data_IF_799128176384
#
_entry.id   IF_799128176384
#
_cell.length_a   1.000
_cell.length_b   1.000
_cell.length_c   1.000
_cell.angle_alpha   90.00
_cell.angle_beta   90.00
_cell.angle_gamma   90.00
#
_symmetry.space_group_name_H-M   'P 1'
#
loop_
_entity.id
_entity.type
_entity.pdbx_description
1 polymer ?
#
# COMPACT_ATOMS: atom_id res chain seq x y z
N UNK A 1 -13.26 47.08 -31.10
CA UNK A 1 -12.49 47.43 -29.43
C UNK A 1 -12.52 45.45 -28.66
N UNK A 2 -13.19 44.72 -29.08
CA UNK A 2 -13.34 43.55 -28.29
C UNK A 2 -12.36 42.50 -29.28
N UNK A 3 -11.58 42.55 -30.22
CA UNK A 3 -10.99 41.89 -30.65
C UNK A 3 -9.29 42.18 -30.12
N UNK A 4 -9.45 43.63 -29.53
CA UNK A 4 -7.95 43.85 -29.18
C UNK A 4 -7.67 43.87 -27.69
N UNK A 5 -8.70 43.25 -27.01
CA UNK A 5 -8.92 42.39 -25.72
C UNK A 5 -8.98 41.00 -25.28
N UNK A 6 -8.73 40.38 -26.42
CA UNK A 6 -9.11 38.31 -26.14
C UNK A 6 -10.22 38.64 -26.02
N UNK A 7 -11.33 39.05 -26.46
CA UNK A 7 -13.16 39.21 -25.86
C UNK A 7 -13.78 37.93 -26.19
N UNK A 8 -14.12 37.75 -24.82
CA UNK A 8 -15.12 36.72 -24.93
C UNK A 8 -16.94 37.01 -25.25
N UNK A 9 -17.31 36.27 -26.33
CA UNK A 9 -18.43 37.11 -26.46
C UNK A 9 -19.94 36.01 -26.31
N UNK A 10 -20.57 36.61 -25.87
CA UNK A 10 -21.88 35.48 -25.93
C UNK A 10 -22.56 35.93 -26.95
N UNK A 11 -23.39 35.10 -27.39
CA UNK A 11 -24.58 35.31 -28.75
C UNK A 11 -25.09 33.67 -28.99
N UNK A 12 -26.58 34.21 -29.34
CA UNK A 12 -27.34 33.03 -29.53
C UNK A 12 -27.35 32.00 -30.96
N UNK A 13 -27.42 31.36 -31.12
CA UNK A 13 -27.17 30.03 -32.21
C UNK A 13 -28.93 30.05 -33.53
N UNK A 14 -28.53 30.99 -33.94
CA UNK A 14 -29.39 31.58 -35.08
C UNK A 14 -30.42 30.12 -36.00
N UNK A 15 -29.09 29.30 -36.89
CA UNK A 15 -28.61 28.78 -37.95
C UNK A 15 -27.86 27.17 -37.98
N UNK A 16 -27.63 25.97 -38.50
CA UNK A 16 -27.19 25.42 -38.43
C UNK A 16 -26.82 25.28 -39.88
N UNK A 17 -25.50 25.68 -40.05
CA UNK A 17 -25.17 25.27 -41.66
C UNK A 17 -24.15 23.79 -41.85
N UNK A 18 -23.51 23.47 -43.08
CA UNK A 18 -23.10 22.19 -43.38
C UNK A 18 -21.53 23.32 -43.05
N UNK A 19 -21.00 22.52 -41.71
CA UNK A 19 -19.69 22.71 -41.18
C UNK A 19 -19.94 23.52 -40.02
N UNK A 20 -20.76 24.14 -39.58
CA UNK A 20 -20.26 25.02 -38.27
C UNK A 20 -21.89 25.44 -37.84
N UNK A 21 -22.07 26.39 -37.30
CA UNK A 21 -23.19 27.58 -36.62
C UNK A 21 -22.60 28.81 -36.94
N UNK A 22 -24.29 29.62 -37.04
CA UNK A 22 -23.80 30.83 -37.38
C UNK A 22 -24.65 31.31 -35.94
N UNK A 23 -23.85 32.52 -34.53
CA UNK A 23 -24.19 32.99 -33.87
C UNK A 23 -24.44 34.55 -34.35
N UNK A 24 -25.84 34.89 -33.44
CA UNK A 24 -25.74 36.09 -33.50
C UNK A 24 -25.38 36.81 -32.30
N UNK A 25 -24.05 37.59 -32.48
CA UNK A 25 -23.46 38.03 -31.46
C UNK A 25 -23.52 39.87 -31.20
N UNK A 26 -24.43 40.52 -32.13
CA UNK A 26 -24.83 41.63 -32.71
C UNK A 26 -24.22 41.93 -34.36
N UNK A 27 -23.55 40.71 -34.58
CA UNK A 27 -23.32 41.02 -35.84
C UNK A 27 -23.34 39.28 -36.74
N UNK A 28 -23.04 38.87 -37.53
CA UNK A 28 -23.12 37.36 -38.26
C UNK A 28 -22.28 37.02 -37.71
N UNK A 29 -21.55 35.89 -36.77
CA UNK A 29 -20.82 34.73 -36.32
C UNK A 29 -20.58 33.74 -36.89
N UNK A 30 -19.45 32.77 -37.53
CA UNK A 30 -19.35 31.92 -37.46
C UNK A 30 -18.48 30.84 -36.49
N UNK A 31 -19.49 30.24 -36.51
CA UNK A 31 -18.48 29.02 -35.34
C UNK A 31 -18.19 27.44 -36.06
N UNK A 32 -17.24 27.37 -36.38
CA UNK A 32 -16.94 25.88 -37.08
C UNK A 32 -16.96 24.76 -36.43
N UNK A 33 -17.77 23.79 -36.78
CA UNK A 33 -17.96 22.57 -36.47
C UNK A 33 -16.88 21.83 -35.27
N UNK A 34 -15.43 21.57 -35.91
CA UNK A 34 -14.05 21.72 -35.55
C UNK A 34 -13.99 22.61 -33.89
N UNK A 35 -14.48 24.02 -33.95
CA UNK A 35 -14.51 24.87 -32.81
C UNK A 35 -15.21 24.93 -31.67
N UNK A 36 -16.44 23.75 -31.86
CA UNK A 36 -17.57 23.93 -30.80
C UNK A 36 -17.06 23.13 -29.93
N UNK A 37 -16.55 22.12 -29.28
CA UNK A 37 -15.84 21.75 -28.45
C UNK A 37 -14.87 20.91 -28.51
N UNK A 38 -14.28 20.79 -27.12
CA UNK A 38 -12.66 20.03 -26.86
C UNK A 38 -12.88 18.75 -27.97
N UNK A 39 -13.74 18.13 -28.37
CA UNK A 39 -14.21 16.93 -29.18
C UNK A 39 -14.83 17.31 -30.53
N UNK A 40 -14.92 16.30 -31.41
CA UNK A 40 -15.35 16.42 -32.44
C UNK A 40 -16.88 16.18 -32.34
N UNK A 41 -17.73 17.18 -32.54
CA UNK A 41 -19.08 17.23 -32.34
C UNK A 41 -19.80 16.49 -33.88
N UNK A 42 -20.85 15.72 -33.84
CA UNK A 42 -20.99 15.05 -35.33
C UNK A 42 -22.58 15.73 -35.67
N UNK A 43 -23.52 15.93 -34.42
CA UNK A 43 -24.34 16.48 -34.76
C UNK A 43 -24.58 17.97 -34.08
N UNK A 44 -24.85 19.08 -34.73
CA UNK A 44 -25.16 20.24 -34.36
C UNK A 44 -26.80 20.70 -34.36
N UNK A 45 -27.24 20.11 -34.41
CA UNK A 45 -28.50 20.52 -34.41
C UNK A 45 -29.04 20.86 -33.09
N UNK A 46 -28.75 19.93 -31.96
CA UNK A 46 -29.07 20.63 -30.45
C UNK A 46 -28.65 21.95 -29.88
N UNK A 47 -27.64 22.22 -30.88
CA UNK A 47 -27.17 23.67 -30.60
C UNK A 47 -28.37 24.90 -30.92
N UNK A 48 -29.29 24.60 -31.94
CA UNK A 48 -29.85 25.41 -32.74
C UNK A 48 -30.98 26.02 -31.09
N UNK A 49 -30.96 27.69 -31.24
CA UNK A 49 -31.61 28.25 -30.32
C UNK A 49 -30.74 28.61 -28.70
N UNK A 50 -29.62 27.55 -28.41
CA UNK A 50 -28.74 27.62 -27.77
C UNK A 50 -27.79 29.21 -27.62
N UNK A 51 -27.96 30.07 -25.90
CA UNK A 51 -27.11 30.75 -25.74
C UNK A 51 -25.70 29.95 -25.32
N UNK A 52 -24.58 30.70 -26.11
CA UNK A 52 -23.25 30.52 -26.22
C UNK A 52 -22.20 30.93 -25.69
N UNK A 53 -21.14 31.18 -25.21
CA UNK A 53 -20.32 31.71 -24.96
C UNK A 53 -18.55 31.24 -26.39
N UNK A 54 -18.16 32.47 -26.83
CA UNK A 54 -16.56 32.32 -27.45
C UNK A 54 -15.57 32.66 -27.61
N UNK A 55 -14.49 32.70 -27.85
CA UNK A 55 -13.76 33.15 -28.57
C UNK A 55 -13.84 34.21 -29.75
N UNK A 56 -13.67 35.04 -30.16
CA UNK A 56 -13.02 35.92 -31.21
C UNK A 56 -11.84 35.69 -32.26
N UNK A 57 -11.77 35.21 -32.91
CA UNK A 57 -10.38 34.37 -33.71
C UNK A 57 -10.38 35.07 -34.46
N UNK A 58 -11.34 35.87 -35.57
CA UNK A 58 -11.21 36.42 -36.98
C UNK A 58 -12.38 37.66 -37.23
N UNK A 59 -11.65 38.67 -37.02
CA UNK A 59 -12.72 39.56 -37.51
C UNK A 59 -12.65 40.38 -38.52
N UNK A 60 -13.21 40.37 -39.79
CA UNK A 60 -13.61 40.47 -41.11
C UNK A 60 -14.00 41.95 -41.06
N UNK A 61 -14.08 43.20 -40.57
CA UNK A 61 -14.82 44.69 -40.59
C UNK A 61 -14.95 44.34 -42.40
N UNK A 62 -14.63 44.22 -42.81
CA UNK A 62 -14.92 44.44 -44.45
C UNK A 62 -16.06 43.72 -44.79
N UNK A 63 -16.47 42.56 -44.63
CA UNK A 63 -17.54 41.34 -44.91
C UNK A 63 -18.67 41.40 -43.66
N UNK A 64 -18.39 42.01 -42.68
CA UNK A 64 -18.74 41.79 -41.06
C UNK A 64 -18.60 40.71 -40.59
N UNK A 65 -18.17 39.84 -40.88
CA UNK A 65 -17.75 38.23 -40.47
C UNK A 65 -17.25 38.06 -39.49
N UNK A 66 -17.49 37.27 -38.48
CA UNK A 66 -16.82 37.64 -37.21
C UNK A 66 -16.73 35.36 -37.44
N UNK A 67 -15.04 35.11 -36.82
CA UNK A 67 -15.11 33.53 -36.80
C UNK A 67 -14.69 33.70 -35.48
N UNK A 68 -15.92 32.62 -34.97
CA UNK A 68 -15.66 32.36 -33.28
C UNK A 68 -15.10 31.15 -32.98
N UNK A 69 -14.75 31.02 -31.72
CA UNK A 69 -13.86 28.93 -31.25
C UNK A 69 -14.86 29.29 -29.54
N UNK A 70 -15.57 28.23 -29.75
CA UNK A 70 -15.60 27.92 -28.83
C UNK A 70 -14.50 26.92 -27.68
N UNK A 71 -14.12 26.27 -28.38
CA UNK A 71 -13.22 25.53 -28.52
C UNK A 71 -11.82 26.29 -27.96
N UNK A 72 -11.52 27.54 -27.94
CA UNK A 72 -10.37 28.24 -27.20
C UNK A 72 -10.93 28.72 -26.56
N UNK A 73 -11.97 29.14 -25.94
CA UNK A 73 -12.47 29.56 -24.87
C UNK A 73 -12.72 28.28 -23.67
N UNK A 74 -12.87 26.65 -23.83
CA UNK A 74 -12.86 25.88 -23.06
C UNK A 74 -11.64 25.63 -22.95
N UNK A 75 -10.98 25.52 -23.78
CA UNK A 75 -9.30 24.93 -23.64
C UNK A 75 -8.37 26.34 -22.43
N UNK A 76 -8.86 27.61 -22.38
CA UNK A 76 -8.05 28.86 -21.86
C UNK A 76 -8.77 28.11 -20.36
N UNK A 77 -9.97 27.84 -19.78
CA UNK A 77 -10.92 27.86 -19.19
C UNK A 77 -10.84 26.50 -17.93
N UNK A 78 -10.06 25.26 -18.70
CA UNK A 78 -9.74 24.40 -18.94
C UNK A 78 -7.84 24.81 -17.84
N UNK A 79 -7.20 25.25 -19.06
CA UNK A 79 -5.54 25.43 -18.70
C UNK A 79 -5.98 26.48 -17.44
N UNK A 80 -6.68 27.53 -17.10
CA UNK A 80 -6.79 28.34 -16.32
C UNK A 80 -7.24 27.34 -14.62
N UNK A 81 -8.28 26.62 -15.11
CA UNK A 81 -8.69 25.96 -13.85
C UNK A 81 -7.61 24.84 -13.32
N UNK A 82 -6.67 24.22 -14.06
CA UNK A 82 -5.84 23.20 -14.47
C UNK A 82 -4.94 24.29 -13.31
N UNK A 83 -3.92 24.90 -13.72
CA UNK A 83 -3.43 26.22 -13.28
C UNK A 83 -3.36 26.33 -11.75
N UNK A 84 -4.62 27.08 -11.66
CA UNK A 84 -5.46 27.01 -9.91
C UNK A 84 -5.15 26.12 -9.19
N UNK A 85 -5.69 24.76 -9.98
CA UNK A 85 -5.39 23.73 -8.72
C UNK A 85 -4.01 23.07 -8.71
N UNK A 86 -3.48 23.43 -9.63
CA UNK A 86 -1.56 22.81 -9.50
C UNK A 86 -1.34 24.15 -8.36
N UNK A 87 -1.32 25.14 -8.38
CA UNK A 87 -0.50 26.18 -7.55
C UNK A 87 -1.39 25.87 -6.06
N UNK A 88 -2.51 25.41 -5.60
CA UNK A 88 -3.19 24.93 -4.36
C UNK A 88 -3.35 23.18 -3.63
N UNK A 89 -1.90 22.53 -4.88
CA UNK A 89 -1.54 21.68 -4.17
C UNK A 89 0.10 21.81 -3.77
N UNK A 90 0.33 21.26 -2.39
CA UNK A 90 1.49 21.31 -1.82
C UNK A 90 1.86 19.99 -1.28
N UNK A 91 3.31 19.98 -1.23
CA UNK A 91 4.18 18.24 -0.74
C UNK A 91 3.53 18.09 0.64
N UNK A 92 3.26 17.09 0.88
CA UNK A 92 3.03 16.68 1.52
C UNK A 92 1.54 16.72 2.53
N UNK A 93 0.83 17.31 1.32
CA UNK A 93 -1.09 17.18 1.68
C UNK A 93 -1.60 15.99 0.93
N UNK A 94 -1.94 15.67 1.66
CA UNK A 94 -3.20 14.15 1.50
C UNK A 94 -4.36 14.62 0.96
N UNK A 95 -5.06 14.34 -0.42
CA UNK A 95 -6.24 14.23 -1.35
C UNK A 95 -6.75 12.76 -1.47
N UNK A 96 -8.05 12.60 -2.03
CA UNK A 96 -8.79 11.60 -2.52
C UNK A 96 -8.87 12.03 -3.54
N UNK A 97 -8.56 10.86 -4.37
CA UNK A 97 -8.89 10.56 -5.83
C UNK A 97 -9.52 9.35 -6.77
N UNK A 98 -9.51 9.18 -7.64
CA UNK A 98 -10.04 8.36 -8.34
C UNK A 98 -9.13 7.85 -9.60
N UNK A 99 -8.65 6.27 -9.58
CA UNK A 99 -7.71 5.77 -9.96
C UNK A 99 -8.37 5.72 -11.69
N UNK A 100 -7.64 6.77 -12.69
CA UNK A 100 -8.35 6.38 -13.75
C UNK A 100 -7.58 5.85 -14.72
N UNK A 101 -6.59 5.16 -14.74
CA UNK A 101 -5.73 4.29 -15.81
C UNK A 101 -4.79 3.49 -14.60
N UNK A 102 -4.24 2.41 -15.15
CA UNK A 102 -2.93 1.47 -15.04
C UNK A 102 -2.49 1.21 -15.68
N UNK A 103 -1.20 1.44 -15.41
CA UNK A 103 0.10 0.95 -16.64
C UNK A 103 0.99 0.90 -16.15
N UNK A 104 2.24 0.14 -16.61
CA UNK A 104 3.24 -0.80 -16.22
C UNK A 104 3.92 -0.58 -15.30
N UNK A 105 4.19 0.74 -15.17
CA UNK A 105 5.40 1.52 -14.26
C UNK A 105 4.21 2.73 -12.90
N UNK A 106 2.76 2.51 -13.03
CA UNK A 106 2.40 2.62 -12.04
C UNK A 106 0.42 2.87 -12.08
N UNK A 107 0.18 3.74 -11.38
CA UNK A 107 -1.28 4.39 -11.64
C UNK A 107 -1.35 5.54 -11.48
N UNK A 108 -2.42 5.92 -12.48
CA UNK A 108 -2.61 7.30 -12.74
C UNK A 108 -4.74 7.46 -11.72
N UNK A 109 -4.15 8.39 -10.89
CA UNK A 109 -5.15 9.01 -10.17
C UNK A 109 -5.81 10.68 -10.78
N UNK A 110 -7.48 10.77 -10.37
CA UNK A 110 -7.78 11.60 -11.45
C UNK A 110 -7.99 12.65 -9.66
N UNK A 111 -7.34 13.47 -9.68
CA UNK A 111 -7.76 14.61 -8.34
C UNK A 111 -8.82 15.53 -8.24
N UNK A 112 -9.36 15.39 -9.13
CA UNK A 112 -10.75 16.37 -9.94
C UNK A 112 -10.22 16.94 -10.33
N UNK A 113 -9.46 17.25 -11.24
CA UNK A 113 -9.16 18.28 -12.15
C UNK A 113 -7.46 18.23 -13.07
N UNK A 114 -6.67 17.58 -12.67
CA UNK A 114 -5.29 16.97 -12.95
C UNK A 114 -5.31 15.50 -12.63
N UNK A 115 -4.48 14.67 -13.27
CA UNK A 115 -3.81 13.25 -12.82
C UNK A 115 -2.74 13.27 -12.44
N UNK A 116 -2.76 12.69 -11.37
CA UNK A 116 -1.78 12.07 -10.97
C UNK A 116 -0.76 10.91 -10.76
N UNK A 117 0.58 10.80 -10.83
CA UNK A 117 0.76 9.23 -10.99
C UNK A 117 1.15 8.63 -9.64
N UNK A 118 0.59 7.85 -9.25
CA UNK A 118 1.37 7.36 -7.98
C UNK A 118 2.29 5.82 -9.11
N UNK A 119 3.54 6.42 -8.14
CA UNK A 119 4.54 4.98 -9.16
C UNK A 119 4.09 3.98 -8.61
N UNK A 120 4.63 2.28 -9.63
CA UNK A 120 4.64 1.17 -8.81
C UNK A 120 5.21 1.01 -7.23
N UNK A 121 6.62 1.52 -6.88
CA UNK A 121 6.92 1.87 -6.18
C UNK A 121 6.28 2.51 -4.83
N UNK A 122 5.52 3.33 -4.79
CA UNK A 122 4.19 4.25 -3.95
C UNK A 122 3.11 3.32 -3.45
N UNK A 123 3.03 2.34 -3.98
CA UNK A 123 1.39 1.71 -3.96
C UNK A 123 1.22 1.26 -2.91
N UNK A 124 2.34 0.53 -2.84
CA UNK A 124 2.60 -0.82 -1.44
C UNK A 124 3.44 -0.85 -0.70
N UNK A 125 3.79 -1.04 0.36
CA UNK A 125 4.86 -1.65 1.29
C UNK A 125 5.53 -2.92 0.97
N UNK A 126 4.46 -3.56 0.48
CA UNK A 126 4.89 -5.02 -0.14
C UNK A 126 5.36 -4.65 -1.49
N UNK A 127 6.16 -5.57 -2.08
CA UNK A 127 6.81 -5.55 -3.27
C UNK A 127 5.62 -5.99 -4.03
N UNK A 128 5.34 -5.49 -4.89
CA UNK A 128 4.11 -5.83 -6.01
C UNK A 128 5.06 -5.47 -7.87
N UNK A 129 4.94 -6.55 -8.28
CA UNK A 129 5.58 -6.81 -9.99
C UNK A 129 4.41 -5.21 -10.75
N UNK A 130 3.20 -5.83 -10.56
CA UNK A 130 2.22 -4.73 -11.46
C UNK A 130 1.35 -3.92 -10.58
N UNK A 131 0.89 -2.59 -10.53
CA UNK A 131 0.12 -1.66 -10.09
C UNK A 131 -1.36 -2.34 -9.91
N UNK A 132 -2.13 -3.35 -11.04
CA UNK A 132 -3.12 -3.85 -10.46
C UNK A 132 -3.47 -4.91 -9.66
N UNK A 133 -2.40 -5.27 -9.23
CA UNK A 133 -2.13 -6.09 -7.79
C UNK A 133 -2.92 -5.29 -6.59
N UNK A 134 -3.08 -4.03 -6.42
CA UNK A 134 -3.02 -2.94 -5.50
C UNK A 134 -4.55 -2.26 -5.68
N UNK A 135 -4.48 -1.91 -7.01
CA UNK A 135 -5.62 -0.87 -7.08
C UNK A 135 -6.31 -1.16 -8.86
N UNK A 136 -7.86 -0.89 -8.45
CA UNK A 136 -8.17 -0.98 -9.89
C UNK A 136 -8.90 0.31 -10.29
N UNK A 137 -8.80 0.52 -11.44
CA UNK A 137 -9.76 1.64 -12.34
C UNK A 137 -11.02 1.85 -11.87
N UNK A 138 -11.14 2.82 -11.34
CA UNK A 138 -12.31 3.48 -10.61
C UNK A 138 -12.65 3.23 -9.73
N UNK A 139 -11.74 2.88 -8.84
CA UNK A 139 -11.24 2.68 -7.55
C UNK A 139 -10.73 4.12 -7.07
N UNK A 140 -11.57 4.60 -5.48
CA UNK A 140 -11.38 5.46 -5.00
C UNK A 140 -10.30 5.32 -3.42
N UNK A 141 -9.07 6.61 -3.82
CA UNK A 141 -8.11 6.26 -3.28
C UNK A 141 -7.37 7.65 -2.37
N UNK A 142 -7.08 6.93 -1.31
CA UNK A 142 -6.61 8.35 -0.51
C UNK A 142 -4.62 8.53 -0.65
N UNK A 143 -4.31 9.58 -1.42
CA UNK A 143 -2.90 9.71 -1.64
C UNK A 143 -2.18 10.75 -0.94
N UNK A 144 -0.48 10.92 -0.46
CA UNK A 144 -0.01 11.87 -0.33
C UNK A 144 0.70 12.50 -1.47
N UNK A 145 1.09 14.04 -1.41
CA UNK A 145 1.39 14.47 -2.69
C UNK A 145 2.74 14.67 -2.62
N UNK A 146 3.56 14.05 -3.16
CA UNK A 146 4.98 13.66 -3.24
C UNK A 146 5.88 14.76 -4.13
N UNK A 147 5.37 15.39 -5.03
CA UNK A 147 5.83 16.11 -5.53
C UNK A 147 5.02 16.92 -6.83
N UNK A 148 5.18 18.62 -6.62
CA UNK A 148 3.97 18.95 -7.74
C UNK A 148 4.69 20.06 -9.24
N UNK A 149 5.25 19.12 -10.00
CA UNK A 149 6.11 19.95 -11.08
C UNK A 149 4.97 21.13 -12.10
N UNK A 150 4.81 22.14 -11.82
CA UNK A 150 4.33 23.08 -12.46
C UNK A 150 4.34 23.18 -14.15
N UNK A 151 5.60 23.11 -14.30
CA UNK A 151 6.16 23.01 -15.83
C UNK A 151 5.26 22.44 -16.69
N UNK A 152 5.58 20.89 -16.17
CA UNK A 152 5.46 20.11 -16.93
C UNK A 152 3.70 19.34 -16.68
N UNK A 153 3.30 19.94 -15.49
CA UNK A 153 1.41 20.00 -15.08
C UNK A 153 1.64 18.37 -14.52
N UNK A 154 2.39 17.98 -14.21
CA UNK A 154 2.49 16.58 -13.03
C UNK A 154 2.57 16.73 -11.87
N UNK A 155 1.50 15.68 -11.28
CA UNK A 155 2.05 15.35 -9.97
C UNK A 155 2.27 14.10 -9.59
N UNK A 156 3.07 13.91 -8.54
CA UNK A 156 4.05 12.60 -8.30
C UNK A 156 3.40 12.41 -6.68
N UNK A 157 2.50 11.19 -6.80
CA UNK A 157 1.82 11.14 -5.43
C UNK A 157 2.30 9.87 -4.60
N UNK A 158 1.68 9.29 -3.36
CA UNK A 158 2.01 8.38 -2.98
C UNK A 158 1.03 7.67 -2.47
N UNK A 159 0.62 6.40 -2.44
CA UNK A 159 -0.66 5.72 -1.71
C UNK A 159 -0.08 4.77 -0.18
N UNK A 160 1.08 4.53 -0.53
CA UNK A 160 1.74 4.14 0.86
C UNK A 160 2.23 4.72 1.95
N UNK A 161 2.35 5.79 1.62
CA UNK A 161 2.44 7.03 2.65
C UNK A 161 1.14 7.43 3.66
N UNK A 162 -0.25 7.23 2.94
CA UNK A 162 -0.89 7.23 3.75
C UNK A 162 -1.23 6.44 4.77
N UNK A 163 -0.48 5.13 3.94
CA UNK A 163 -0.37 3.76 5.00
C UNK A 163 0.55 3.85 6.00
N UNK A 164 0.21 2.72 7.43
CA UNK A 164 0.97 2.97 8.21
C UNK A 164 2.11 1.73 7.52
N UNK A 165 3.88 2.42 7.79
CA UNK A 165 4.95 1.46 7.86
C UNK A 165 4.38 -0.17 8.20
N UNK A 166 4.25 -1.63 7.68
CA UNK A 166 4.28 -2.31 8.35
C UNK A 166 5.50 -2.64 9.83
N UNK A 167 6.84 -2.06 9.32
CA UNK A 167 8.20 -2.34 10.09
C UNK A 167 7.37 -1.22 11.54
N UNK A 168 6.93 -0.91 11.26
CA UNK A 168 6.71 0.55 12.51
C UNK A 168 5.50 0.11 12.94
N UNK A 169 4.63 -0.94 12.61
CA UNK A 169 3.17 -1.41 13.10
C UNK A 169 3.93 -2.85 14.21
N UNK A 170 4.81 -3.50 13.48
CA UNK A 170 5.41 -4.53 13.74
C UNK A 170 6.47 -4.44 15.29
N UNK A 171 7.24 -3.45 15.58
CA UNK A 171 8.10 -2.95 16.46
C UNK A 171 7.52 -2.45 17.29
N UNK A 172 6.34 -2.00 17.01
CA UNK A 172 5.18 -1.18 18.17
C UNK A 172 4.46 -2.30 18.86
N UNK A 173 3.92 -3.49 17.98
CA UNK A 173 3.33 -4.76 18.76
C UNK A 173 4.08 -5.85 19.08
N UNK A 174 5.86 -5.80 19.22
CA UNK A 174 6.32 -6.69 19.22
C UNK A 174 7.41 -6.62 19.97
N UNK A 175 7.96 -6.82 21.19
CA UNK A 175 8.61 -6.62 21.77
C UNK A 175 10.08 -7.65 21.63
N UNK A 176 11.24 -6.64 21.71
CA UNK A 176 12.44 -7.78 22.00
C UNK A 176 12.52 -9.03 22.72
N UNK A 177 12.47 -10.14 22.78
CA UNK A 177 12.33 -11.07 23.69
C UNK A 177 10.81 -11.72 23.40
N UNK A 178 10.10 -11.65 22.70
CA UNK A 178 8.82 -12.17 22.49
C UNK A 178 9.09 -13.32 21.45
N UNK A 179 8.69 -14.27 21.76
CA UNK A 179 8.16 -15.43 20.74
C UNK A 179 7.19 -15.05 19.68
N UNK A 180 7.51 -15.42 18.80
CA UNK A 180 6.61 -15.65 17.18
C UNK A 180 6.71 -16.57 16.80
N UNK A 181 5.39 -16.65 16.16
CA UNK A 181 4.82 -18.33 14.82
C UNK A 181 5.54 -17.30 13.70
N UNK A 182 6.71 -17.74 12.57
CA UNK A 182 7.36 -17.56 11.60
C UNK A 182 7.42 -18.86 10.83
N UNK A 183 7.62 -18.27 9.58
CA UNK A 183 7.39 -19.48 8.19
C UNK A 183 8.99 -19.34 7.49
N UNK A 184 9.56 -20.51 7.71
CA UNK A 184 10.85 -19.84 6.77
C UNK A 184 10.80 -20.20 5.38
N UNK A 185 11.18 -19.27 5.05
CA UNK A 185 11.13 -18.59 3.30
C UNK A 185 11.97 -18.80 2.49
N UNK A 186 13.79 -18.75 3.06
CA UNK A 186 14.50 -18.88 2.31
C UNK A 186 16.07 -19.65 3.53
N UNK A 187 16.68 -20.80 3.00
CA UNK A 187 17.54 -20.89 3.39
C UNK A 187 19.00 -20.53 2.78
N UNK A 188 20.12 -19.94 3.36
CA UNK A 188 21.63 -19.24 2.73
C UNK A 188 22.56 -19.95 3.84
N UNK A 189 23.31 -19.69 3.62
CA UNK A 189 25.11 -20.27 3.83
C UNK A 189 25.12 -20.05 5.62
N UNK A 190 24.84 -18.70 5.49
CA UNK A 190 24.64 -18.00 6.92
C UNK A 190 23.54 -18.07 8.14
N UNK A 191 22.60 -18.13 7.49
CA UNK A 191 21.45 -19.08 8.03
C UNK A 191 20.21 -18.87 7.21
N UNK A 192 18.62 -19.32 8.05
CA UNK A 192 17.70 -19.16 7.48
C UNK A 192 16.76 -17.64 7.62
N UNK A 193 15.97 -17.40 6.25
CA UNK A 193 15.30 -15.99 6.65
C UNK A 193 13.68 -16.72 6.88
N UNK A 194 13.00 -16.28 8.07
CA UNK A 194 11.83 -16.27 7.94
C UNK A 194 10.86 -15.38 8.34
N UNK A 195 9.30 -15.72 8.07
CA UNK A 195 8.62 -14.49 7.64
C UNK A 195 7.75 -14.27 9.24
N UNK A 196 7.83 -13.79 10.05
CA UNK A 196 6.60 -13.26 11.17
C UNK A 196 5.94 -12.68 10.89
N UNK A 197 5.74 -12.12 10.11
CA UNK A 197 4.96 -11.20 9.46
C UNK A 197 4.38 -11.01 8.28
N UNK A 198 3.24 -10.29 7.51
CA UNK A 198 3.56 -10.11 6.13
C UNK A 198 3.86 -8.50 5.54
N UNK A 199 5.30 -9.47 4.29
CA UNK A 199 5.90 -8.52 4.44
C UNK A 199 7.40 -8.38 5.24
N UNK A 200 7.59 -8.69 6.27
CA UNK A 200 8.41 -8.84 7.68
C UNK A 200 9.19 -10.27 7.45
N UNK A 201 10.05 -10.62 6.94
CA UNK A 201 11.23 -11.26 7.59
C UNK A 201 12.59 -10.95 8.06
N UNK A 202 12.63 -11.68 9.23
CA UNK A 202 14.05 -11.94 9.48
C UNK A 202 15.12 -12.71 9.47
N UNK A 203 16.25 -12.43 10.31
CA UNK A 203 17.32 -13.49 10.05
C UNK A 203 18.02 -14.79 11.15
N UNK A 204 17.48 -15.58 11.01
CA UNK A 204 18.11 -16.67 12.19
C UNK A 204 19.51 -16.69 12.15
N UNK A 205 20.58 -16.53 12.01
CA UNK A 205 22.05 -17.04 11.85
C UNK A 205 22.50 -18.25 12.46
N UNK A 206 23.30 -18.54 11.70
CA UNK A 206 23.66 -20.28 11.81
C UNK A 206 23.58 -20.12 13.33
N UNK A 207 24.57 -19.62 13.87
CA UNK A 207 24.52 -20.02 15.52
C UNK A 207 23.28 -19.87 16.62
N UNK A 208 22.32 -19.39 15.84
CA UNK A 208 21.23 -19.36 16.39
C UNK A 208 19.67 -20.28 15.95
N UNK A 209 20.39 -21.51 15.27
CA UNK A 209 19.51 -22.30 15.36
C UNK A 209 19.51 -23.37 15.80
N UNK A 210 20.50 -23.83 16.43
CA UNK A 210 20.51 -24.43 17.69
C UNK A 210 21.83 -24.69 18.57
N UNK A 211 21.41 -25.16 19.70
CA UNK A 211 22.60 -25.23 20.34
C UNK A 211 23.75 -26.42 20.09
N UNK A 212 23.70 -27.31 19.37
CA UNK A 212 24.45 -27.76 19.01
C UNK A 212 25.50 -27.32 17.60
N UNK A 213 26.65 -27.73 17.10
CA UNK A 213 27.33 -27.07 16.38
C UNK A 213 25.90 -27.62 14.86
N UNK A 214 25.72 -26.57 13.64
CA UNK A 214 25.65 -26.76 12.84
C UNK A 214 26.04 -26.26 11.44
N UNK A 215 26.08 -26.90 11.03
CA UNK A 215 27.08 -26.26 9.49
C UNK A 215 26.44 -25.96 7.80
N UNK A 216 25.37 -26.37 8.11
CA UNK A 216 24.21 -25.54 7.02
C UNK A 216 22.81 -25.93 7.82
N UNK A 217 22.51 -24.45 7.59
CA UNK A 217 20.67 -24.50 7.90
C UNK A 217 19.68 -25.93 7.55
N UNK A 218 19.83 -26.15 6.26
CA UNK A 218 18.97 -27.00 6.23
C UNK A 218 19.10 -28.65 6.91
N UNK A 219 20.42 -28.68 8.22
CA UNK A 219 20.30 -29.05 9.07
C UNK A 219 19.24 -29.71 10.03
N UNK A 220 18.94 -28.18 10.18
CA UNK A 220 17.88 -27.95 11.38
C UNK A 220 16.18 -27.86 10.63
N UNK A 221 16.27 -27.03 9.87
CA UNK A 221 15.17 -26.10 9.36
C UNK A 221 15.15 -26.32 7.63
N UNK A 222 13.74 -26.77 7.05
CA UNK A 222 13.70 -26.54 5.70
C UNK A 222 12.82 -25.36 5.58
N UNK A 223 12.88 -24.42 3.94
CA UNK A 223 11.93 -24.02 3.76
C UNK A 223 10.81 -24.53 3.51
N UNK A 224 10.05 -23.53 3.68
CA UNK A 224 8.19 -23.58 4.44
C UNK A 224 8.22 -24.42 6.14
N UNK A 225 9.36 -24.55 6.63
CA UNK A 225 8.48 -24.67 7.75
C UNK A 225 7.67 -23.85 8.68
N UNK A 226 6.76 -24.06 9.47
CA UNK A 226 6.50 -23.16 10.57
C UNK A 226 7.15 -23.49 11.86
N UNK A 227 7.77 -22.73 12.19
CA UNK A 227 8.58 -22.07 13.47
C UNK A 227 8.65 -21.17 14.34
N UNK A 228 8.51 -21.44 16.12
CA UNK A 228 8.79 -20.41 16.97
C UNK A 228 10.17 -19.93 17.03
N UNK A 229 10.21 -18.57 16.75
CA UNK A 229 11.52 -17.79 17.09
C UNK A 229 11.19 -16.68 18.42
N UNK A 230 12.23 -16.30 18.70
CA UNK A 230 12.20 -15.24 19.79
C UNK A 230 13.22 -14.16 19.32
N UNK A 231 12.59 -12.99 19.46
CA UNK A 231 12.86 -11.82 18.60
C UNK A 231 14.24 -11.03 19.63
N UNK A 232 15.30 -11.20 19.08
CA UNK A 232 16.70 -10.71 19.82
C UNK A 232 16.48 -8.91 19.92
N UNK A 233 16.00 -8.42 17.84
CA UNK A 233 16.86 -6.95 17.74
C UNK A 233 15.75 -7.07 16.50
N UNK A 234 15.71 -5.61 16.36
CA UNK A 234 14.80 -4.94 15.26
C UNK A 234 15.26 -3.69 15.13
N UNK A 235 15.69 -3.72 13.91
CA UNK A 235 16.79 -2.81 12.65
C UNK A 235 15.44 -1.82 12.31
N UNK A 236 15.01 -0.91 12.71
CA UNK A 236 13.74 -0.20 11.40
C UNK A 236 14.11 0.51 10.41
N UNK A 237 15.78 1.16 10.73
CA UNK A 237 16.78 2.19 9.69
C UNK A 237 17.06 0.99 8.43
N UNK A 238 17.45 -0.08 8.90
CA UNK A 238 17.93 -1.38 8.24
C UNK A 238 16.67 -1.97 7.54
N UNK A 239 15.91 -1.44 8.71
CA UNK A 239 14.44 -3.24 7.86
C UNK A 239 15.18 -4.91 7.90
N UNK A 240 15.27 -4.59 9.20
CA UNK A 240 15.93 -6.07 9.93
C UNK A 240 15.66 -6.72 10.71
N UNK A 241 15.56 -7.68 10.73
CA UNK A 241 14.88 -8.56 12.51
C UNK A 241 16.15 -9.43 12.75
N UNK A 242 16.83 -9.86 13.54
CA UNK A 242 17.15 -10.87 14.05
C UNK A 242 16.48 -11.56 14.88
N UNK A 243 16.92 -12.87 14.40
CA UNK A 243 15.85 -13.83 15.18
C UNK A 243 16.65 -15.02 15.53
N UNK A 244 16.17 -15.66 16.64
CA UNK A 244 16.90 -16.71 17.34
C UNK A 244 15.97 -18.34 17.42
N UNK A 245 16.30 -19.41 16.54
CA UNK A 245 15.44 -20.36 16.94
C UNK A 245 15.79 -21.22 18.34
N UNK A 246 17.39 -21.43 18.84
CA UNK A 246 17.61 -22.00 19.83
C UNK A 246 17.50 -21.05 21.29
N UNK A 247 17.43 -19.52 21.24
CA UNK A 247 16.82 -18.65 22.35
C UNK A 247 15.33 -18.66 22.68
N UNK A 248 14.49 -19.07 21.60
CA UNK A 248 13.20 -19.57 21.91
C UNK A 248 12.91 -20.61 22.09
N UNK A 249 13.99 -21.88 21.55
CA UNK A 249 13.75 -23.01 22.73
C UNK A 249 14.00 -23.18 24.24
N UNK A 250 14.85 -22.78 24.08
CA UNK A 250 15.66 -22.51 25.48
C UNK A 250 14.70 -22.13 27.13
N UNK A 251 15.00 -22.35 27.74
CA UNK A 251 14.51 -22.59 29.25
C UNK A 251 12.62 -22.85 29.08
N UNK A 252 12.22 -23.36 27.94
CA UNK A 252 11.02 -24.15 27.78
C UNK A 252 10.77 -25.60 28.25
N UNK A 253 10.40 -25.70 29.25
CA UNK A 253 9.90 -27.07 29.70
C UNK A 253 8.74 -27.41 29.08
N UNK A 254 8.64 -28.62 27.81
CA UNK A 254 7.48 -28.88 27.23
C UNK A 254 6.21 -29.38 27.99
N UNK A 255 6.76 -30.16 29.42
CA UNK A 255 5.38 -30.45 30.49
C UNK A 255 5.21 -29.73 31.59
N UNK A 256 5.91 -28.20 31.30
CA UNK A 256 5.63 -27.28 32.20
C UNK A 256 4.02 -26.62 32.08
N UNK A 257 3.04 -26.19 32.93
CA UNK A 257 2.10 -25.37 32.82
C UNK A 257 2.06 -24.02 33.21
N UNK A 258 3.50 -23.25 33.02
CA UNK A 258 3.79 -22.20 33.76
C UNK A 258 3.60 -21.79 32.31
N UNK A 259 3.05 -20.31 32.00
CA UNK A 259 2.73 -19.70 30.58
C UNK A 259 2.70 -18.37 30.49
N UNK A 260 3.09 -18.02 29.99
CA UNK A 260 3.07 -16.24 30.02
C UNK A 260 2.51 -15.56 28.79
N UNK A 261 1.58 -15.14 28.67
CA UNK A 261 0.83 -14.66 27.46
C UNK A 261 1.63 -13.46 26.84
N UNK A 262 2.37 -12.74 27.56
CA UNK A 262 2.86 -11.70 26.87
C UNK A 262 3.81 -12.05 26.35
N UNK A 263 4.70 -13.52 26.24
CA UNK A 263 5.72 -14.11 25.34
C UNK A 263 5.40 -14.37 24.28
N UNK A 264 3.84 -14.42 24.20
CA UNK A 264 3.24 -15.24 22.63
C UNK A 264 2.53 -14.08 22.10
N UNK A 265 2.58 -12.71 22.80
CA UNK A 265 1.75 -11.81 21.34
C UNK A 265 0.80 -11.37 21.76
N UNK A 266 0.40 -11.92 23.46
CA UNK A 266 -0.56 -11.10 24.09
C UNK A 266 -0.43 -9.46 24.63
N UNK A 267 -1.15 -8.62 23.77
CA UNK A 267 -0.89 -7.32 24.61
C UNK A 267 -1.03 -7.34 26.14
N UNK A 268 -0.28 -6.58 26.97
CA UNK A 268 -0.11 -6.45 28.48
C UNK A 268 0.31 -5.57 28.81
N UNK A 269 -0.34 -4.58 29.41
CA UNK A 269 0.06 -3.14 29.85
C UNK A 269 -0.05 -3.72 31.72
N UNK A 270 1.55 -2.78 32.57
CA UNK A 270 1.65 -2.87 33.27
C UNK A 270 1.56 -0.83 34.19
N UNK A 271 0.90 -1.03 34.78
CA UNK A 271 1.36 0.07 35.70
C UNK A 271 2.78 0.89 36.22
N UNK A 272 2.83 1.69 37.05
CA UNK A 272 3.84 2.37 36.93
C UNK A 272 4.47 1.82 37.71
N UNK A 273 4.14 0.91 38.74
CA UNK A 273 4.43 0.12 39.84
C UNK A 273 5.17 -1.42 39.01
N UNK A 274 4.81 -1.43 38.11
CA UNK A 274 5.13 -2.86 37.27
C UNK A 274 4.16 -3.96 38.05
N UNK A 275 3.23 -3.63 37.86
CA UNK A 275 1.84 -4.59 38.15
C UNK A 275 1.00 -4.74 37.25
N UNK A 276 0.69 -6.01 36.60
CA UNK A 276 -0.25 -6.29 35.60
C UNK A 276 -1.51 -5.47 35.62
N UNK A 277 -1.58 -4.39 34.46
CA UNK A 277 -2.62 -4.08 34.26
C UNK A 277 -4.22 -4.65 33.58
N UNK A 278 -5.31 -5.07 34.80
CA UNK A 278 -6.08 -5.92 33.92
C UNK A 278 -6.94 -5.45 33.53
N UNK A 279 -7.60 -5.45 32.15
CA UNK A 279 -8.27 -5.12 31.37
C UNK A 279 -9.66 -4.25 31.75
N UNK A 280 -10.03 -3.35 31.32
CA UNK A 280 -11.28 -2.63 31.60
C UNK A 280 -12.84 -3.45 31.87
N UNK A 281 -13.24 -3.50 33.42
CA UNK A 281 -14.61 -4.86 33.34
C UNK A 281 -13.83 -5.63 34.15
N UNK A 282 -12.64 -5.98 34.58
CA UNK A 282 -12.47 -7.16 34.74
C UNK A 282 -12.18 -6.83 36.46
N UNK A 283 -12.73 -7.29 37.49
CA UNK A 283 -12.58 -7.70 38.92
C UNK A 283 -11.27 -8.64 39.22
N UNK A 284 -10.10 -8.18 39.96
CA UNK A 284 -9.19 -8.96 39.88
C UNK A 284 -9.35 -9.60 41.47
N UNK A 285 -10.17 -9.06 42.47
CA UNK A 285 -10.50 -9.78 43.71
C UNK A 285 -11.81 -10.53 43.82
N UNK A 286 -12.40 -10.57 42.98
CA UNK A 286 -13.72 -11.19 42.40
C UNK A 286 -13.26 -12.71 41.62
N UNK A 287 -12.16 -12.35 40.66
CA UNK A 287 -11.79 -12.52 39.48
C UNK A 287 -12.92 -13.34 38.32
N UNK A 288 -13.90 -11.80 37.93
CA UNK A 288 -15.47 -11.70 37.90
C UNK A 288 -15.31 -10.80 36.97
N UNK A 289 -16.02 -10.84 35.38
CA UNK A 289 -16.53 -10.12 34.51
C UNK A 289 -17.18 -8.89 35.21
N UNK A 290 -17.64 -7.55 35.33
CA UNK A 290 -18.46 -7.15 35.39
C UNK A 290 -19.55 -6.81 34.46
N UNK A 291 -20.70 -6.59 34.56
CA UNK A 291 -22.09 -6.36 33.38
C UNK A 291 -21.79 -5.04 32.64
N UNK A 292 -21.96 -5.53 31.48
CA UNK A 292 -21.54 -4.65 30.63
C UNK A 292 -20.48 -4.31 29.55
N UNK A 293 -19.47 -5.41 30.20
CA UNK A 293 -18.26 -5.83 29.56
C UNK A 293 -17.94 -6.77 28.55
N UNK A 294 -19.23 -7.11 28.07
CA UNK A 294 -18.88 -8.98 27.46
C UNK A 294 -18.30 -8.62 25.92
N UNK A 295 -18.02 -7.43 25.32
CA UNK A 295 -17.39 -7.13 24.51
C UNK A 295 -15.62 -7.08 24.33
N UNK A 296 -15.33 -6.75 25.73
CA UNK A 296 -14.14 -6.62 26.30
C UNK A 296 -13.71 -7.87 26.77
N UNK A 297 -14.54 -8.69 27.12
CA UNK A 297 -14.53 -9.72 27.89
C UNK A 297 -14.25 -10.88 26.48
N UNK A 298 -15.04 -10.84 25.38
CA UNK A 298 -14.88 -11.65 24.37
C UNK A 298 -13.59 -11.32 23.51
N UNK A 299 -13.22 -10.34 23.81
CA UNK A 299 -11.76 -9.76 22.76
C UNK A 299 -10.49 -10.48 23.64
N UNK A 300 -10.70 -10.00 24.87
CA UNK A 300 -9.43 -10.53 25.77
C UNK A 300 -9.22 -12.12 25.93
N UNK A 301 -10.57 -12.70 25.96
CA UNK A 301 -10.63 -14.05 25.80
C UNK A 301 -10.02 -14.98 24.71
N UNK A 302 -10.61 -13.95 24.02
CA UNK A 302 -9.56 -14.42 22.23
C UNK A 302 -8.60 -14.10 22.37
N UNK A 303 -7.96 -13.11 23.08
CA UNK A 303 -6.41 -13.09 22.41
C UNK A 303 -5.56 -13.75 23.51
N UNK A 304 -5.98 -14.50 24.98
CA UNK A 304 -5.88 -15.03 25.62
C UNK A 304 -5.61 -16.75 24.95
N UNK A 305 -6.62 -17.36 24.08
CA UNK A 305 -6.90 -18.43 23.61
C UNK A 305 -5.66 -18.56 22.96
N UNK A 306 -6.05 -17.31 21.69
CA UNK A 306 -4.71 -17.56 20.66
C UNK A 306 -3.32 -17.02 21.06
N UNK A 307 -2.73 -16.73 22.15
CA UNK A 307 -1.82 -16.71 22.86
C UNK A 307 -1.38 -18.11 23.57
N UNK A 308 -2.15 -18.52 24.40
CA UNK A 308 -2.14 -19.93 24.91
C UNK A 308 -2.01 -21.43 23.60
N UNK A 309 -2.47 -21.23 22.63
CA UNK A 309 -2.51 -21.96 21.32
C UNK A 309 -1.13 -22.04 20.89
N UNK A 310 -0.54 -20.39 20.67
CA UNK A 310 0.92 -20.61 20.09
C UNK A 310 1.45 -21.37 21.17
N UNK A 311 1.81 -21.25 22.58
CA UNK A 311 2.62 -21.44 23.48
C UNK A 311 2.29 -22.87 23.55
N UNK A 312 1.14 -23.51 23.32
CA UNK A 312 1.12 -25.27 23.08
C UNK A 312 2.07 -25.58 22.04
N UNK A 313 1.97 -24.94 20.83
CA UNK A 313 2.49 -25.35 19.51
C UNK A 313 3.90 -25.00 19.44
N UNK A 314 4.22 -24.17 20.67
CA UNK A 314 5.77 -24.12 20.41
C UNK A 314 6.51 -25.26 21.76
N UNK A 315 5.82 -25.36 22.61
CA UNK A 315 6.02 -26.76 23.68
C UNK A 315 6.42 -28.01 22.96
N UNK A 316 4.99 -28.40 21.40
CA UNK A 316 5.36 -29.34 20.65
C UNK A 316 6.90 -29.30 19.97
N UNK A 317 7.19 -28.11 19.40
CA UNK A 317 8.03 -27.65 18.73
C UNK A 317 9.41 -27.86 19.42
N UNK A 318 9.38 -27.54 20.69
CA UNK A 318 10.71 -27.90 21.91
C UNK A 318 10.62 -29.48 22.15
N UNK A 319 9.54 -30.02 22.09
CA UNK A 319 9.41 -31.46 22.87
C UNK A 319 10.01 -32.16 21.34
N UNK A 320 9.63 -31.45 19.57
CA UNK A 320 10.79 -32.38 18.91
C UNK A 320 12.01 -32.07 18.86
N UNK A 321 12.29 -30.67 19.15
CA UNK A 321 13.79 -30.77 18.95
C UNK A 321 14.57 -31.51 20.28
N UNK A 322 14.16 -31.39 21.57
CA UNK A 322 14.79 -32.16 22.39
C UNK A 322 14.69 -33.34 21.95
N UNK A 323 13.84 -34.49 21.13
CA UNK A 323 13.67 -35.62 20.89
C UNK A 323 15.05 -35.77 19.77
N UNK A 324 14.90 -34.92 18.54
CA UNK A 324 15.82 -35.15 17.66
C UNK A 324 17.85 -35.38 18.24
N UNK A 325 17.70 -34.17 18.95
CA UNK A 325 18.65 -34.02 19.49
C UNK A 325 19.33 -35.64 20.74
N UNK A 326 18.57 -35.95 21.41
CA UNK A 326 18.69 -37.19 21.78
C UNK A 326 18.92 -38.41 21.00
N UNK A 327 18.51 -38.42 19.73
CA UNK A 327 18.96 -39.35 18.82
C UNK A 327 19.91 -39.36 17.95
N UNK A 328 21.00 -38.46 18.12
CA UNK A 328 22.35 -37.95 17.78
C UNK A 328 22.62 -36.88 17.31
N UNK A 329 21.60 -35.99 16.86
CA UNK A 329 22.29 -34.87 16.36
C UNK A 329 21.87 -34.98 14.91
N UNK A 330 21.73 -33.70 14.05
CA UNK A 330 20.65 -33.52 12.54
C UNK A 330 21.77 -34.60 11.66
N UNK A 331 21.32 -35.14 11.14
CA UNK A 331 22.06 -36.10 9.72
C UNK A 331 22.05 -35.15 8.40
N UNK A 332 23.06 -35.02 7.79
CA UNK A 332 23.34 -34.08 6.72
C UNK A 332 21.87 -35.07 5.22
N UNK A 333 21.35 -34.44 4.93
CA UNK A 333 20.53 -34.88 3.72
C UNK A 333 21.94 -35.56 2.67
N UNK A 334 21.46 -36.77 2.39
CA UNK A 334 21.96 -37.90 1.80
C UNK A 334 22.32 -37.28 0.52
N UNK A 335 23.56 -36.83 -0.01
CA UNK A 335 24.13 -35.91 -1.28
C UNK A 335 23.94 -37.47 -2.60
N UNK A 336 22.79 -37.17 -3.15
CA UNK A 336 22.58 -37.82 -4.36
C UNK A 336 24.25 -38.42 -5.08
N UNK A 337 24.16 -39.75 -4.78
CA UNK A 337 25.90 -39.43 -5.61
C UNK A 337 25.25 -39.66 -7.15
N UNK A 338 25.60 -39.18 -7.66
CA UNK A 338 25.88 -39.15 -9.01
C UNK A 338 26.69 -40.24 -9.35
N UNK A 339 26.04 -41.25 -9.84
CA UNK A 339 27.27 -42.70 -10.52
C UNK A 339 27.35 -41.90 -11.95
N UNK A 340 28.46 -41.36 -11.95
CA UNK A 340 29.39 -41.42 -13.58
C UNK A 340 29.72 -42.86 -13.60
N UNK A 341 29.21 -43.42 -14.73
CA UNK A 341 29.32 -44.53 -15.14
C UNK A 341 30.45 -44.02 -16.47
N UNK A 342 30.88 -43.98 -16.59
CA UNK A 342 32.06 -44.08 -17.81
C UNK A 342 32.65 -45.44 -18.01
N UNK A 343 31.34 -45.56 -19.34
CA UNK A 343 31.88 -46.67 -20.24
C UNK A 343 32.98 -46.06 -21.54
N UNK A 344 34.35 -46.48 -21.49
CA UNK A 344 34.97 -46.97 -22.50
C UNK A 344 34.52 -47.89 -23.39
N UNK A 345 35.03 -47.55 -25.11
CA UNK A 345 35.19 -48.28 -25.88
C UNK A 345 34.57 -47.79 -26.83
#
# INVERSE_FOLDING_TARGET
>A
KIKESDGVVTGTVIEVVKGGLIVDIGLRGFLPASLIELRRVRDLTPYLGQEIEAKILELDKNRNNVVLSRRALLEQTQSESRTTFLNNLHKGQVRKGIVSSIVNFGAFVDLGGVDGLVHVSELSWKHIEHASEVVEVGQEVTVEILEVDLDRERVSLSLKATQEDPWQVFARTHAIGQIAPGKVTKLVPFGAFVRVADGIEGLVHISELSNKHVELAEQVVSVNDEVFVKIIDIDLDRRRISLSLKQANEGVDPESDEFDPALYGMPTEYDDKGDYKYPEGFDPETNEWLEGYDTQRTEWEGQYAAAQGRWEAHKAQVAKTIADEAQGGFDLPATASSSSSSSSS
#
